data_IF_628166057647
#
_entry.id   IF_628166057647
#
_cell.length_a   1.000
_cell.length_b   1.000
_cell.length_c   1.000
_cell.angle_alpha   90.00
_cell.angle_beta   90.00
_cell.angle_gamma   90.00
#
_symmetry.space_group_name_H-M   'P 1'
#
loop_
_entity.id
_entity.type
_entity.pdbx_description
1 polymer ?
#
# COMPACT_ATOMS: atom_id res chain seq x y z
N UNK A 1 -11.83 -25.28 43.34
CA UNK A 1 -11.99 -25.30 41.47
C UNK A 1 -12.23 -24.11 41.23
N UNK A 2 -11.78 -23.25 40.18
CA UNK A 2 -12.57 -22.31 39.60
C UNK A 2 -13.84 -22.43 38.90
N UNK A 3 -14.78 -21.55 38.03
CA UNK A 3 -15.30 -22.07 37.04
C UNK A 3 -14.54 -22.04 35.78
N UNK A 4 -14.58 -23.06 35.30
CA UNK A 4 -14.30 -23.04 33.50
C UNK A 4 -15.08 -21.31 32.81
N UNK A 5 -14.52 -20.79 32.64
CA UNK A 5 -15.49 -19.55 31.69
C UNK A 5 -15.73 -20.30 30.29
N UNK A 6 -17.11 -20.00 29.82
CA UNK A 6 -17.11 -20.21 28.60
C UNK A 6 -16.22 -20.00 27.55
N UNK A 7 -16.04 -20.76 26.70
CA UNK A 7 -15.28 -20.52 25.42
C UNK A 7 -15.87 -19.41 24.53
N UNK A 8 -15.53 -18.11 24.82
CA UNK A 8 -16.35 -16.99 24.07
C UNK A 8 -15.34 -17.63 22.89
N UNK A 9 -16.44 -18.03 21.24
CA UNK A 9 -15.99 -18.24 20.21
C UNK A 9 -15.65 -16.64 20.23
N UNK A 10 -14.41 -17.30 19.50
CA UNK A 10 -13.45 -15.74 19.55
C UNK A 10 -13.73 -15.07 18.58
N UNK A 11 -14.81 -14.16 18.80
CA UNK A 11 -14.93 -12.94 17.68
C UNK A 11 -13.94 -11.46 17.77
N UNK A 12 -12.93 -12.26 17.14
CA UNK A 12 -11.43 -11.93 16.98
C UNK A 12 -11.26 -11.03 15.70
N UNK A 13 -11.32 -9.38 16.35
CA UNK A 13 -11.76 -8.37 15.45
C UNK A 13 -10.28 -8.56 14.88
N UNK A 14 -10.15 -8.59 13.40
CA UNK A 14 -8.97 -8.21 12.79
C UNK A 14 -8.31 -7.27 12.89
N UNK A 15 -8.74 -6.08 13.42
CA UNK A 15 -7.82 -4.98 13.55
C UNK A 15 -7.77 -4.62 14.96
N UNK A 16 -8.47 -5.25 16.30
CA UNK A 16 -8.35 -5.29 17.72
C UNK A 16 -6.56 -4.71 18.11
N UNK A 17 -5.89 -4.78 17.48
CA UNK A 17 -4.81 -3.43 17.69
C UNK A 17 -3.88 -3.62 16.67
N UNK A 18 -4.66 -2.46 15.63
CA UNK A 18 -4.62 -1.82 14.93
C UNK A 18 -4.88 -0.23 14.87
N UNK A 19 -3.92 0.55 14.86
CA UNK A 19 -4.24 2.32 15.49
C UNK A 19 -4.76 2.47 14.01
N UNK A 20 -6.34 3.26 13.81
CA UNK A 20 -7.03 4.42 12.65
C UNK A 20 -5.92 5.22 12.25
N UNK A 21 -5.71 5.50 11.07
CA UNK A 21 -4.48 6.24 10.37
C UNK A 21 -5.73 7.12 9.32
N UNK A 22 -6.25 8.42 9.86
CA UNK A 22 -6.77 9.32 8.69
C UNK A 22 -5.43 9.50 7.64
N UNK A 23 -6.08 8.97 6.36
CA UNK A 23 -4.78 9.66 4.98
C UNK A 23 -5.58 10.44 3.86
N UNK A 24 -4.67 11.62 3.96
CA UNK A 24 -5.07 12.20 2.56
C UNK A 24 -4.39 11.71 1.13
N UNK A 25 -5.09 12.06 0.40
CA UNK A 25 -4.60 12.22 -0.80
C UNK A 25 -2.95 12.56 -1.26
N UNK A 26 -2.44 13.46 -0.46
CA UNK A 26 -1.45 14.58 -0.17
C UNK A 26 -0.50 12.70 0.41
N UNK A 27 -0.63 12.10 1.06
CA UNK A 27 -0.16 10.66 1.93
C UNK A 27 -0.15 10.00 1.32
N UNK A 28 0.05 10.34 -0.12
CA UNK A 28 0.01 9.31 -1.10
C UNK A 28 1.26 9.45 -2.27
N UNK A 29 2.72 8.89 -1.73
CA UNK A 29 3.41 9.47 -2.87
C UNK A 29 3.69 8.35 -3.96
N UNK A 30 3.34 8.17 -5.01
CA UNK A 30 3.45 7.08 -5.87
C UNK A 30 4.98 7.18 -6.63
N UNK A 31 5.44 5.88 -6.21
CA UNK A 31 6.52 5.52 -7.20
C UNK A 31 6.69 4.68 -8.29
N UNK A 32 7.04 4.83 -9.26
CA UNK A 32 6.79 4.74 -10.68
C UNK A 32 8.66 4.60 -11.60
N UNK A 33 8.18 3.57 -13.02
CA UNK A 33 9.79 3.73 -13.43
C UNK A 33 10.16 4.97 -13.74
N UNK A 34 11.67 5.50 -13.39
CA UNK A 34 11.87 6.52 -13.36
C UNK A 34 11.96 7.24 -15.26
N UNK A 35 12.30 6.57 -15.77
CA UNK A 35 12.33 6.99 -17.12
C UNK A 35 10.46 6.99 -18.13
N UNK A 36 9.70 6.52 -17.35
CA UNK A 36 8.27 6.83 -17.49
C UNK A 36 8.00 8.07 -17.05
N UNK A 37 6.81 8.76 -17.90
CA UNK A 37 5.66 9.60 -16.91
C UNK A 37 5.22 8.93 -16.01
N UNK A 38 4.76 9.34 -14.66
CA UNK A 38 3.79 8.89 -13.88
C UNK A 38 2.10 8.12 -14.27
N UNK A 39 2.09 9.16 -14.97
CA UNK A 39 0.34 9.01 -15.59
C UNK A 39 0.78 8.02 -16.83
N UNK A 40 1.73 7.66 -17.40
CA UNK A 40 1.78 6.09 -18.12
C UNK A 40 1.40 5.07 -17.19
N UNK A 41 1.74 5.26 -15.60
CA UNK A 41 2.28 3.86 -14.46
C UNK A 41 1.12 3.84 -13.12
N UNK A 42 0.68 5.22 -13.55
CA UNK A 42 -0.19 5.16 -12.00
C UNK A 42 -1.94 5.88 -12.48
N UNK A 43 -2.83 5.90 -12.04
CA UNK A 43 -3.70 6.63 -12.21
C UNK A 43 -4.45 6.26 -10.88
N UNK A 44 -5.11 7.42 -10.48
CA UNK A 44 -6.52 7.56 -9.04
C UNK A 44 -7.57 8.12 -10.00
N UNK A 45 -8.34 7.32 -9.60
CA UNK A 45 -10.06 7.69 -10.22
C UNK A 45 -10.92 6.58 -9.33
N UNK A 46 -11.60 7.83 -8.72
CA UNK A 46 -13.27 7.81 -7.99
C UNK A 46 -12.96 6.96 -6.53
N UNK A 47 -11.70 6.58 -5.94
CA UNK A 47 -11.23 6.43 -4.50
C UNK A 47 -10.24 4.69 -5.25
N UNK A 48 -10.39 4.80 -6.61
CA UNK A 48 -9.47 3.56 -7.44
C UNK A 48 -8.13 4.01 -7.95
N UNK A 49 -7.22 3.33 -6.85
CA UNK A 49 -5.45 3.53 -7.80
C UNK A 49 -5.26 2.63 -8.89
N UNK A 50 -4.95 2.38 -9.76
CA UNK A 50 -4.40 1.49 -10.77
C UNK A 50 -2.95 1.66 -11.02
N UNK A 51 -2.31 0.19 -11.11
CA UNK A 51 -0.90 0.19 -10.94
C UNK A 51 -0.70 -0.36 -12.47
N UNK A 52 0.37 0.19 -13.00
CA UNK A 52 0.71 -0.81 -14.65
C UNK A 52 2.19 -1.08 -14.56
N UNK A 53 2.95 -1.92 -14.34
CA UNK A 53 4.18 -2.71 -14.59
C UNK A 53 4.18 -3.39 -15.60
N UNK A 54 5.05 -2.66 -16.76
CA UNK A 54 5.43 -3.52 -17.99
C UNK A 54 6.75 -4.33 -17.66
N UNK A 55 6.88 -5.26 -18.73
CA UNK A 55 8.28 -6.50 -18.72
C UNK A 55 9.34 -5.31 -18.85
N UNK A 56 9.05 -4.20 -19.89
CA UNK A 56 10.26 -3.38 -20.19
C UNK A 56 10.44 -1.71 -19.32
N UNK A 57 9.58 -1.55 -18.33
CA UNK A 57 9.38 -0.58 -17.50
C UNK A 57 11.58 -0.62 -16.84
N UNK A 58 11.47 0.36 -15.77
CA UNK A 58 13.14 0.01 -15.52
C UNK A 58 12.66 0.61 -13.73
N UNK A 59 13.46 0.28 -13.08
CA UNK A 59 13.42 0.39 -11.53
C UNK A 59 13.09 1.61 -11.16
N UNK A 60 12.75 2.14 -9.79
CA UNK A 60 11.88 3.79 -9.51
C UNK A 60 13.24 4.46 -9.61
N UNK A 61 14.96 4.03 -9.64
CA UNK A 61 15.81 4.78 -9.64
C UNK A 61 16.84 4.17 -10.33
N UNK A 62 17.88 4.92 -10.56
CA UNK A 62 19.27 4.38 -11.16
C UNK A 62 19.97 4.16 -10.17
N UNK A 63 19.94 4.17 -9.06
CA UNK A 63 20.78 3.58 -7.64
C UNK A 63 21.17 2.17 -6.82
N UNK A 64 19.67 1.44 -7.51
CA UNK A 64 19.33 0.51 -7.05
C UNK A 64 18.93 -0.82 -7.85
N UNK A 65 19.53 -1.98 -8.03
CA UNK A 65 19.38 -3.12 -8.94
C UNK A 65 17.64 -4.04 -8.99
N UNK A 66 16.96 -3.10 -8.02
CA UNK A 66 15.67 -3.79 -7.68
C UNK A 66 15.06 -4.18 -9.37
N UNK A 67 13.45 -4.83 -9.49
CA UNK A 67 13.09 -4.88 -10.59
C UNK A 67 11.71 -3.97 -10.96
N UNK A 68 11.11 -3.83 -11.85
CA UNK A 68 10.42 -2.73 -11.94
C UNK A 68 9.16 -3.00 -10.91
N UNK A 69 8.88 -1.45 -11.01
CA UNK A 69 7.68 -1.22 -10.03
C UNK A 69 6.75 -0.07 -9.98
N UNK A 70 5.51 0.11 -9.86
CA UNK A 70 4.62 1.45 -9.73
C UNK A 70 3.89 0.68 -8.64
N UNK A 71 4.31 1.53 -7.57
CA UNK A 71 4.05 1.35 -6.05
C UNK A 71 3.07 2.92 -5.67
N UNK A 72 2.41 3.15 -4.11
CA UNK A 72 2.64 3.88 -3.59
C UNK A 72 3.14 3.63 -1.95
N UNK A 73 4.04 4.88 -1.42
CA UNK A 73 4.79 5.05 -0.54
C UNK A 73 3.62 6.51 0.83
N UNK A 74 3.09 5.16 1.39
CA UNK A 74 2.42 6.34 2.43
C UNK A 74 3.32 6.58 3.35
N UNK A 75 3.21 8.27 3.30
CA UNK A 75 3.94 9.17 4.01
C UNK A 75 3.16 9.69 5.05
N UNK A 76 3.34 9.27 6.30
CA UNK A 76 2.51 9.35 7.53
C UNK A 76 3.27 9.60 8.60
N UNK A 77 3.03 11.64 9.08
CA UNK A 77 4.03 12.08 9.93
C UNK A 77 3.41 11.44 11.48
#
# INVERSE_FOLDING_TARGET
>A
MPPRRPAIGGNDDPTARFEKVELSDSDFVVQSPYNVPKSQRFQYRNGVRTFWVYRNDKPFNTATHTNPRSEVMIRVN
#
